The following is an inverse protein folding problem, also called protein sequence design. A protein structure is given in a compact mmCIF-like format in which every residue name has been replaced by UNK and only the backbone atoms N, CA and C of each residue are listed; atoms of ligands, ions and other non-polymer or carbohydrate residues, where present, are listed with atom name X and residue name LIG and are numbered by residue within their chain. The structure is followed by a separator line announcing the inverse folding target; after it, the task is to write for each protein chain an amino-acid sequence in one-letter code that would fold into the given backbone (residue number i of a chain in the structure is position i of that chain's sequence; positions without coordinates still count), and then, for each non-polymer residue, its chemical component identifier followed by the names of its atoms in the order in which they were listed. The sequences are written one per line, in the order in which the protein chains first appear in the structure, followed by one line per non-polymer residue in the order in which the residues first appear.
data_IF_244240289314
#
_entry.id   IF_244240289314
#
_cell.length_a   1.000
_cell.length_b   1.000
_cell.length_c   1.000
_cell.angle_alpha   90.00
_cell.angle_beta   90.00
_cell.angle_gamma   90.00
#
_symmetry.space_group_name_H-M   'P 1'
#
loop_
_entity.id
_entity.type
_entity.pdbx_description
1 polymer ?
#
# COMPACT_ATOMS: atom_id res chain seq x y z
N UNK A 1 13.67 -3.53 24.80
CA UNK A 1 12.64 -3.17 24.81
C UNK A 1 12.42 -4.14 23.19
N UNK A 2 11.31 -4.93 23.07
CA UNK A 2 10.90 -5.84 21.77
C UNK A 2 10.45 -4.19 21.41
N UNK A 3 10.95 -4.13 20.21
CA UNK A 3 9.96 -3.56 19.28
C UNK A 3 9.23 -4.50 18.14
N UNK A 4 7.76 -3.92 18.95
CA UNK A 4 7.01 -5.04 18.00
C UNK A 4 7.20 -4.34 16.66
N UNK A 5 6.95 -4.67 15.43
CA UNK A 5 6.32 -4.77 13.95
C UNK A 5 4.89 -3.55 13.99
N UNK A 6 4.93 -2.09 13.70
CA UNK A 6 3.82 -1.63 13.47
C UNK A 6 3.51 -1.42 11.99
N UNK A 7 3.21 -2.09 11.09
CA UNK A 7 2.35 -2.00 9.74
C UNK A 7 1.44 -0.76 9.89
N UNK A 8 1.37 0.39 9.89
CA UNK A 8 0.35 1.18 9.17
C UNK A 8 -0.29 0.80 8.32
N UNK A 9 -1.57 0.32 8.11
CA UNK A 9 -2.88 0.12 6.81
C UNK A 9 -3.59 1.57 6.99
N UNK A 10 -3.26 2.51 5.71
CA UNK A 10 -4.31 3.11 5.60
C UNK A 10 -5.01 3.02 4.41
N UNK A 11 -6.15 2.66 4.78
CA UNK A 11 -7.36 2.05 3.86
C UNK A 11 -8.20 3.14 3.72
N UNK A 12 -8.20 3.27 2.38
CA UNK A 12 -9.48 4.07 1.96
C UNK A 12 -10.55 3.39 1.00
N UNK A 13 -12.11 3.66 1.35
CA UNK A 13 -12.98 3.00 0.36
C UNK A 13 -12.91 3.65 -0.69
N UNK A 14 -13.09 2.68 -1.67
CA UNK A 14 -13.42 2.71 -3.17
C UNK A 14 -15.05 3.28 -3.12
N UNK A 15 -15.95 2.69 -2.10
CA UNK A 15 -17.17 3.18 -2.49
C UNK A 15 -17.22 4.00 -1.23
N UNK A 16 -17.95 5.43 -1.81
CA UNK A 16 -18.22 5.69 -0.41
C UNK A 16 -18.99 6.12 0.74
N UNK A 17 -20.33 4.70 0.48
CA UNK A 17 -20.86 4.20 1.16
C UNK A 17 -20.74 2.98 2.51
N UNK A 18 -19.41 2.54 2.14
CA UNK A 18 -18.65 2.16 2.88
C UNK A 18 -17.76 2.26 3.74
N UNK A 19 -18.10 1.91 5.60
CA UNK A 19 -17.48 2.84 6.36
C UNK A 19 -15.95 1.97 6.81
N UNK A 20 -15.17 2.75 6.76
CA UNK A 20 -14.39 2.46 7.70
C UNK A 20 -12.99 1.16 7.92
N UNK A 21 -14.17 0.06 7.05
CA UNK A 21 -13.41 -1.09 6.52
C UNK A 21 -13.57 -1.39 5.22
N UNK A 22 -13.13 -0.74 3.91
CA UNK A 22 -13.68 -0.76 3.19
C UNK A 22 -12.43 -1.12 1.98
N UNK A 23 -12.36 -1.62 0.79
CA UNK A 23 -11.93 -2.54 0.11
C UNK A 23 -11.69 -1.18 -0.85
N UNK A 24 -10.34 -1.24 -1.13
CA UNK A 24 -9.76 0.43 -1.74
C UNK A 24 -9.01 -0.15 -3.26
N UNK A 25 -8.89 -1.92 -3.35
CA UNK A 25 -8.28 -1.89 -4.80
C UNK A 25 -9.58 -3.21 -5.05
N UNK A 26 -10.56 -3.83 -4.97
CA UNK A 26 -11.87 -4.27 -4.95
C UNK A 26 -12.94 -3.56 -5.19
N UNK A 27 -13.70 -3.69 -5.95
CA UNK A 27 -15.03 -3.33 -5.80
C UNK A 27 -16.16 -4.79 -5.35
N UNK A 28 -16.13 -4.66 -3.95
CA UNK A 28 -16.84 -5.52 -2.95
C UNK A 28 -18.00 -5.63 -3.57
N UNK A 29 -18.94 -4.62 -3.91
CA UNK A 29 -20.59 -4.81 -4.70
C UNK A 29 -20.75 -5.50 -5.64
N UNK A 30 -19.87 -5.33 -6.72
CA UNK A 30 -19.88 -5.90 -7.42
C UNK A 30 -19.19 -7.41 -8.20
N UNK A 31 -18.01 -7.63 -6.62
CA UNK A 31 -17.46 -8.63 -6.77
C UNK A 31 -16.65 -8.84 -7.69
N UNK A 32 -15.64 -7.71 -8.00
CA UNK A 32 -14.23 -7.69 -9.37
C UNK A 32 -13.65 -6.64 -9.03
N UNK A 33 -12.45 -6.67 -9.76
CA UNK A 33 -11.39 -5.30 -10.32
C UNK A 33 -11.97 -3.94 -10.35
N UNK A 34 -11.20 -3.11 -9.81
CA UNK A 34 -11.72 -1.26 -10.28
C UNK A 34 -11.42 -1.10 -11.79
N UNK A 35 -12.72 -1.06 -12.65
CA UNK A 35 -12.05 -0.73 -14.02
C UNK A 35 -13.24 0.69 -14.03
N UNK A 36 -13.72 1.33 -13.62
CA UNK A 36 -13.82 2.93 -14.06
C UNK A 36 -14.00 3.31 -12.28
N UNK A 37 -14.70 4.39 -12.74
CA UNK A 37 -15.06 5.49 -11.40
C UNK A 37 -15.94 4.52 -10.37
N UNK A 38 -16.27 5.19 -9.04
CA UNK A 38 -16.92 4.37 -8.04
C UNK A 38 -18.44 5.00 -8.69
N UNK A 39 -18.51 5.95 -9.28
CA UNK A 39 -20.49 6.62 -9.74
C UNK A 39 -20.62 5.44 -11.00
N UNK A 40 -19.78 5.54 -11.74
CA UNK A 40 -20.16 4.75 -12.91
C UNK A 40 -20.68 3.56 -12.85
N UNK A 41 -21.65 3.44 -14.29
CA UNK A 41 -22.16 2.12 -14.09
C UNK A 41 -21.44 0.54 -14.37
N UNK A 42 -21.81 0.09 -13.92
CA UNK A 42 -20.85 -1.25 -13.64
C UNK A 42 -21.74 -2.11 -15.06
N UNK A 43 -20.91 -2.89 -15.76
CA UNK A 43 -21.30 -3.43 -17.03
C UNK A 43 -20.44 -4.93 -16.65
N UNK A 44 -21.55 -6.48 -17.07
CA UNK A 44 -20.63 -7.82 -17.12
C UNK A 44 -20.42 -8.11 -18.57
N UNK A 45 -20.10 -9.22 -18.85
CA UNK A 45 -20.10 -9.75 -20.21
C UNK A 45 -21.35 -9.57 -20.92
N UNK A 46 -22.80 -9.94 -20.16
CA UNK A 46 -23.59 -10.12 -20.50
C UNK A 46 -24.56 -8.93 -21.40
N UNK A 47 -23.71 -7.88 -20.77
CA UNK A 47 -24.25 -6.40 -21.07
C UNK A 47 -23.73 -6.40 -22.64
N UNK A 48 -23.02 -6.76 -23.09
CA UNK A 48 -22.17 -6.43 -24.63
C UNK A 48 -22.56 -7.43 -25.80
N UNK A 49 -22.73 -7.18 -27.08
CA UNK A 49 -23.22 -7.80 -27.90
C UNK A 49 -22.73 -8.63 -28.62
N UNK A 50 -21.36 -8.59 -28.45
CA UNK A 50 -20.05 -9.52 -28.82
C UNK A 50 -18.79 -9.63 -27.50
N UNK A 51 -17.80 -10.39 -27.91
CA UNK A 51 -16.71 -10.71 -27.18
C UNK A 51 -16.08 -9.74 -27.45
N UNK A 52 -15.65 -9.20 -28.50
CA UNK A 52 -14.85 -8.06 -28.82
C UNK A 52 -14.75 -6.40 -28.24
N UNK A 53 -16.48 -6.51 -27.92
CA UNK A 53 -16.63 -5.26 -26.98
C UNK A 53 -16.60 -5.39 -25.81
N UNK A 54 -16.75 -6.05 -24.98
CA UNK A 54 -16.47 -6.70 -24.02
C UNK A 54 -15.11 -6.66 -23.36
N UNK A 55 -14.12 -7.22 -24.37
CA UNK A 55 -12.77 -7.22 -24.21
C UNK A 55 -12.09 -5.99 -24.37
N UNK A 56 -12.80 -4.89 -25.24
CA UNK A 56 -11.91 -3.42 -25.22
C UNK A 56 -12.75 -2.90 -24.05
N UNK A 57 -13.78 -3.04 -23.23
CA UNK A 57 -14.44 -2.48 -22.37
C UNK A 57 -12.92 -3.20 -21.23
N UNK A 58 -13.15 -4.36 -21.17
CA UNK A 58 -12.17 -4.94 -19.88
C UNK A 58 -10.46 -4.23 -20.21
N UNK A 59 -9.87 -3.86 -21.36
CA UNK A 59 -8.64 -3.76 -21.35
C UNK A 59 -8.84 -2.12 -20.80
N UNK A 60 -9.95 -1.01 -21.44
CA UNK A 60 -10.13 -0.11 -20.46
C UNK A 60 -9.90 0.27 -19.35
N UNK A 61 -10.78 -1.06 -18.27
CA UNK A 61 -10.28 -1.15 -17.17
C UNK A 61 -9.69 -1.39 -16.69
N UNK A 62 -8.54 -2.04 -17.26
CA UNK A 62 -7.17 -2.64 -16.87
C UNK A 62 -6.46 -1.19 -16.87
N UNK A 63 -6.69 -0.64 -18.01
CA UNK A 63 -6.01 0.88 -17.72
C UNK A 63 -6.49 1.38 -16.85
N UNK A 64 -7.57 1.69 -16.25
CA UNK A 64 -7.75 2.59 -15.27
C UNK A 64 -7.49 2.23 -13.95
N UNK A 65 -7.57 0.36 -13.35
CA UNK A 65 -7.07 -0.05 -12.19
C UNK A 65 -5.39 0.37 -12.10
N UNK A 66 -4.90 0.72 -13.21
CA UNK A 66 -3.29 1.49 -13.48
C UNK A 66 -3.56 2.32 -12.78
N UNK A 67 -4.06 3.17 -12.99
CA UNK A 67 -4.08 5.08 -13.30
C UNK A 67 -4.53 5.19 -11.65
N UNK A 68 -5.30 4.27 -11.33
CA UNK A 68 -5.96 4.18 -10.11
C UNK A 68 -4.74 4.03 -8.99
N UNK A 69 -4.42 2.44 -9.09
CA UNK A 69 -3.34 2.13 -8.55
C UNK A 69 -2.16 3.17 -8.52
N UNK A 70 -1.66 3.46 -9.21
CA UNK A 70 -0.52 4.67 -9.43
C UNK A 70 -0.85 5.94 -8.06
N UNK A 71 -2.14 6.64 -8.76
CA UNK A 71 -2.76 7.92 -8.15
C UNK A 71 -2.84 7.55 -6.95
N UNK A 72 -3.13 6.78 -6.07
CA UNK A 72 -3.76 5.97 -4.48
C UNK A 72 -2.18 5.56 -3.96
N UNK A 73 -1.60 5.36 -4.47
CA UNK A 73 -0.19 4.65 -4.27
C UNK A 73 0.74 6.03 -3.73
N UNK A 74 0.95 6.79 -4.83
CA UNK A 74 1.74 7.84 -4.55
C UNK A 74 1.39 8.77 -3.82
N UNK A 75 -0.09 9.38 -3.92
CA UNK A 75 -0.43 10.16 -2.74
C UNK A 75 -0.36 9.62 -1.75
N UNK A 76 -0.84 8.40 -1.00
CA UNK A 76 -0.23 7.82 -0.10
C UNK A 76 0.77 7.47 0.58
N UNK A 77 1.66 7.41 -0.36
CA UNK A 77 3.78 7.44 0.54
C UNK A 77 3.64 9.12 0.67
N UNK A 78 3.16 10.31 -0.37
CA UNK A 78 3.09 11.35 0.12
C UNK A 78 2.60 11.73 1.20
N UNK A 79 1.65 11.44 1.80
CA UNK A 79 0.90 11.83 2.97
C UNK A 79 1.57 11.46 4.14
N UNK A 80 2.21 10.40 4.37
CA UNK A 80 3.31 9.74 5.10
C UNK A 80 4.51 10.37 5.08
N UNK A 81 5.09 10.88 4.26
CA UNK A 81 6.04 11.81 3.91
C UNK A 81 5.95 13.12 4.50
N UNK A 82 5.49 13.50 4.58
CA UNK A 82 4.73 14.75 4.95
C UNK A 82 4.51 14.65 6.50
N UNK A 83 4.00 13.41 6.88
CA UNK A 83 4.64 13.33 8.65
C UNK A 83 5.44 12.84 8.70
N UNK A 84 6.51 12.87 8.24
CA UNK A 84 8.14 12.18 8.25
C UNK A 84 7.89 10.39 8.91
N UNK A 85 6.94 10.11 8.43
CA UNK A 85 6.59 8.00 8.00
C UNK A 85 6.93 8.05 7.11
N UNK A 86 7.83 6.84 6.77
CA UNK A 86 8.58 6.16 5.70
C UNK A 86 8.07 4.71 5.36
N UNK A 87 7.24 4.97 4.94
CA UNK A 87 6.71 3.43 4.60
C UNK A 87 7.58 2.15 4.00
N UNK A 88 7.83 1.22 4.15
CA UNK A 88 8.72 0.21 3.86
C UNK A 88 7.98 -1.02 3.02
N UNK A 89 6.77 -1.32 3.18
CA UNK A 89 5.98 -2.20 2.37
C UNK A 89 4.41 -2.13 2.62
N UNK A 90 3.56 -2.57 1.72
CA UNK A 90 2.58 -2.84 1.59
C UNK A 90 1.74 -3.83 2.08
N UNK A 91 0.76 -3.33 2.64
CA UNK A 91 -0.56 -4.20 2.21
C UNK A 91 -1.68 -3.49 1.58
N UNK A 92 -2.68 -4.51 1.30
CA UNK A 92 -3.45 -3.76 0.40
C UNK A 92 -5.10 -4.12 1.56
N UNK A 93 -5.71 -3.12 1.74
CA UNK A 93 -6.81 -3.20 2.48
C UNK A 93 -7.79 -4.69 2.15
N UNK A 94 -8.14 -5.28 3.50
CA UNK A 94 -8.83 -6.38 3.37
C UNK A 94 -7.75 -7.66 2.57
N UNK A 95 -6.62 -7.52 2.42
CA UNK A 95 -5.69 -8.61 1.43
C UNK A 95 -6.67 -8.47 0.24
N UNK A 96 -7.29 -7.69 -0.26
CA UNK A 96 -7.93 -7.37 -1.64
C UNK A 96 -7.19 -7.03 -2.54
N UNK A 97 -6.80 -7.52 -3.73
CA UNK A 97 -6.20 -6.74 -5.06
C UNK A 97 -6.28 -7.88 -6.27
N UNK A 98 -6.49 -7.09 -7.28
CA UNK A 98 -6.45 -8.14 -8.41
C UNK A 98 -4.69 -8.59 -8.71
N UNK A 99 -4.74 -9.38 -9.90
CA UNK A 99 -3.02 -10.14 -10.20
C UNK A 99 -3.12 -8.90 -11.13
N UNK A 100 -3.65 -7.93 -11.45
CA UNK A 100 -3.23 -6.28 -12.54
C UNK A 100 -2.84 -5.48 -11.77
N UNK A 101 -3.73 -5.26 -10.32
CA UNK A 101 -3.08 -4.21 -9.26
C UNK A 101 -1.98 -4.95 -8.69
N UNK A 102 -1.56 -6.03 -8.08
CA UNK A 102 -0.40 -6.31 -7.78
C UNK A 102 1.23 -6.49 -8.46
N UNK A 103 0.63 -6.60 -9.63
CA UNK A 103 1.91 -6.37 -10.81
C UNK A 103 2.20 -4.82 -10.92
N UNK A 104 1.02 -3.74 -10.60
CA UNK A 104 1.21 -2.44 -10.68
C UNK A 104 2.14 -2.38 -9.63
N UNK A 105 1.41 -2.77 -8.17
CA UNK A 105 2.01 -2.47 -6.95
C UNK A 105 3.38 -2.62 -6.99
N UNK A 106 4.34 -3.86 -7.76
CA UNK A 106 5.44 -4.21 -8.16
C UNK A 106 6.45 -2.77 -8.52
N UNK A 107 5.67 -2.19 -8.93
CA UNK A 107 6.38 -0.67 -9.42
C UNK A 107 6.81 0.08 -8.57
N UNK A 108 6.43 0.02 -7.65
CA UNK A 108 6.36 1.08 -6.70
C UNK A 108 7.20 0.38 -5.24
N UNK A 109 6.51 -0.30 -4.77
CA UNK A 109 7.11 -1.19 -3.82
C UNK A 109 7.55 -2.86 -3.84
N UNK A 110 8.99 -3.23 -3.06
CA UNK A 110 9.81 -4.41 -3.31
C UNK A 110 8.93 -5.51 -2.18
N UNK A 111 8.28 -5.32 -0.97
CA UNK A 111 7.78 -5.85 -0.01
C UNK A 111 6.23 -5.49 0.39
N UNK A 112 5.79 -6.89 0.55
CA UNK A 112 4.18 -7.03 0.07
C UNK A 112 4.20 -7.54 2.32
N UNK A 113 3.24 -6.97 2.83
CA UNK A 113 3.11 -7.81 3.89
C UNK A 113 1.68 -8.06 4.30
N UNK A 114 1.27 -9.25 4.51
CA UNK A 114 -0.15 -9.89 4.97
C UNK A 114 -1.00 -10.57 4.19
N UNK A 115 -1.80 -11.06 3.55
CA UNK A 115 -2.32 -12.36 3.23
C UNK A 115 -2.77 -11.77 1.31
N UNK A 116 -2.72 -12.66 0.65
CA UNK A 116 -2.85 -12.71 -0.94
C UNK A 116 -4.06 -12.87 -1.57
N UNK A 117 -4.82 -12.04 -2.06
CA UNK A 117 -6.29 -12.50 -3.02
C UNK A 117 -5.35 -13.28 -3.90
N UNK A 118 -5.66 -14.78 -4.32
CA UNK A 118 -5.54 -15.75 -5.13
C UNK A 118 -6.66 -15.69 -6.48
N UNK A 119 -7.65 -15.15 -6.61
CA UNK A 119 -8.82 -15.19 -7.94
C UNK A 119 -8.95 -13.59 -8.17
N UNK A 120 -9.03 -13.36 -9.43
CA UNK A 120 -9.34 -12.25 -9.70
C UNK A 120 -11.05 -12.13 -9.97
N UNK A 121 -11.56 -13.24 -9.90
CA UNK A 121 -13.24 -13.53 -10.12
C UNK A 121 -13.88 -13.00 -8.95
N UNK A 122 -12.93 -13.54 -7.50
CA UNK A 122 -13.55 -13.00 -6.07
C UNK A 122 -12.83 -12.88 -4.90
N UNK A 123 -12.80 -11.59 -3.99
CA UNK A 123 -12.85 -11.19 -3.11
C UNK A 123 -12.50 -12.54 -1.68
N UNK A 124 -13.18 -13.39 -1.69
CA UNK A 124 -13.41 -14.02 -0.52
C UNK A 124 -11.72 -15.08 -1.08
N UNK A 125 -11.36 -15.34 -1.94
CA UNK A 125 -10.42 -16.11 -1.64
C UNK A 125 -9.08 -16.03 -1.73
N UNK A 126 -8.47 -15.71 -0.25
CA UNK A 126 -7.61 -15.32 0.00
C UNK A 126 -6.28 -16.32 0.25
N UNK A 127 -5.01 -16.44 0.47
CA UNK A 127 -4.71 -17.18 0.82
C UNK A 127 -3.21 -16.69 1.91
N UNK A 128 -3.01 -16.87 2.92
CA UNK A 128 -2.17 -16.48 4.06
C UNK A 128 -1.09 -17.97 3.83
N UNK A 129 0.46 -17.92 2.91
CA UNK A 129 1.19 -18.78 3.12
C UNK A 129 1.76 -18.72 4.39
N UNK A 130 2.22 -19.92 4.81
CA UNK A 130 3.30 -19.69 6.53
C UNK A 130 4.80 -19.44 6.73
N UNK A 131 5.09 -19.06 4.89
CA UNK A 131 6.54 -18.64 4.72
C UNK A 131 6.83 -17.51 4.13
N UNK A 132 7.74 -16.61 4.62
CA UNK A 132 8.93 -15.67 3.21
C UNK A 132 8.81 -16.36 1.74
N UNK A 133 8.37 -15.82 1.11
CA UNK A 133 8.80 -15.91 -0.48
C UNK A 133 8.24 -15.15 -1.21
N UNK A 134 8.91 -15.24 -2.61
CA UNK A 134 8.46 -14.16 -3.55
C UNK A 134 7.59 -14.89 -5.06
N UNK A 135 6.09 -15.28 -4.71
CA UNK A 135 5.37 -15.71 -5.77
C UNK A 135 5.77 -14.53 -6.68
N UNK A 136 5.05 -15.32 -8.51
CA UNK A 136 5.72 -14.77 -9.41
C UNK A 136 4.19 -13.68 -9.76
N UNK A 137 3.29 -14.19 -9.07
CA UNK A 137 1.88 -13.47 -8.95
C UNK A 137 2.48 -12.08 -8.30
N UNK A 138 3.30 -11.70 -7.50
CA UNK A 138 3.12 -10.30 -7.38
C UNK A 138 4.33 -9.62 -7.50
N UNK A 139 4.59 -9.85 -8.83
CA UNK A 139 5.71 -8.86 -10.00
C UNK A 139 6.88 -8.75 -9.26
N UNK A 140 7.20 -10.09 -8.31
CA UNK A 140 8.82 -10.05 -8.03
C UNK A 140 8.96 -9.56 -6.43
N UNK A 141 7.83 -8.91 -5.94
CA UNK A 141 7.57 -8.79 -4.22
C UNK A 141 7.60 -9.53 -3.58
N UNK A 142 8.57 -9.40 -2.32
CA UNK A 142 8.71 -10.41 -1.12
C UNK A 142 7.56 -10.09 -0.12
N UNK A 143 6.95 -11.59 0.03
CA UNK A 143 6.03 -11.89 0.48
C UNK A 143 5.93 -11.93 2.04
N UNK A 144 5.67 -11.07 2.92
CA UNK A 144 5.83 -11.55 4.23
C UNK A 144 4.30 -11.73 4.67
N UNK A 145 4.02 -13.22 5.40
CA UNK A 145 2.42 -13.48 5.70
C UNK A 145 1.94 -12.79 6.63
N UNK A 146 0.96 -12.46 6.74
CA UNK A 146 0.34 -12.46 7.78
C UNK A 146 -0.75 -14.27 8.09
N UNK A 147 -0.69 -14.68 9.40
CA UNK A 147 -0.37 -15.96 9.48
C UNK A 147 -1.54 -16.26 10.57
N UNK A 148 -1.71 -15.54 11.61
CA UNK A 148 -2.68 -15.70 12.63
C UNK A 148 -4.21 -15.24 12.61
N UNK A 149 -4.67 -14.11 11.56
CA UNK A 149 -5.61 -13.71 11.06
C UNK A 149 -5.56 -12.43 12.39
N UNK A 150 -6.86 -12.06 12.48
CA UNK A 150 -6.81 -10.54 13.83
C UNK A 150 -7.54 -10.57 14.24
N UNK A 151 -7.58 -9.72 15.75
CA UNK A 151 -8.21 -10.10 16.78
C UNK A 151 -9.74 -8.88 16.61
N UNK A 152 -10.39 -9.64 16.77
CA UNK A 152 -11.92 -8.49 16.55
C UNK A 152 -12.34 -8.44 18.17
N UNK A 153 -12.32 -6.83 18.20
CA UNK A 153 -13.06 -6.47 19.23
C UNK A 153 -14.18 -6.05 19.50
N UNK A 154 -15.21 -6.98 18.92
CA UNK A 154 -16.73 -7.62 18.80
C UNK A 154 -16.55 -8.67 20.24
N UNK A 155 -15.08 -9.68 20.52
CA UNK A 155 -14.80 -10.67 20.93
C UNK A 155 -14.07 -10.67 21.70
N UNK A 156 -13.93 -10.35 23.35
CA UNK A 156 -13.02 -10.71 23.79
C UNK A 156 -12.28 -11.70 24.40
N UNK A 157 -12.43 -12.65 23.94
CA UNK A 157 -11.67 -13.70 23.47
C UNK A 157 -10.83 -13.80 22.04
N UNK A 158 -10.93 -13.11 21.43
CA UNK A 158 -10.49 -13.47 19.88
C UNK A 158 -8.54 -13.32 19.65
N UNK A 159 -8.57 -12.85 20.77
CA UNK A 159 -6.84 -13.38 20.80
C UNK A 159 -6.08 -14.69 21.33
N UNK A 160 -7.58 -15.13 21.70
CA UNK A 160 -7.23 -16.95 22.17
C UNK A 160 -7.36 -17.50 20.87
N UNK A 161 -7.88 -17.12 19.76
CA UNK A 161 -7.46 -17.39 18.65
C UNK A 161 -6.50 -17.36 17.76
N UNK A 162 -5.82 -16.07 18.07
CA UNK A 162 -4.63 -15.73 17.47
C UNK A 162 -3.45 -16.92 18.20
N UNK A 163 -3.50 -16.93 19.75
CA UNK A 163 -2.52 -17.90 20.39
C UNK A 163 -2.86 -19.72 20.01
N UNK A 164 -4.12 -19.90 19.77
CA UNK A 164 -4.76 -21.12 19.00
C UNK A 164 -3.51 -21.34 17.64
N UNK A 165 -3.98 -20.20 17.17
CA UNK A 165 -3.05 -20.44 15.52
C UNK A 165 -1.76 -20.19 15.78
N UNK A 166 -1.17 -19.56 16.48
CA UNK A 166 -0.03 -19.52 16.37
C UNK A 166 0.91 -21.13 17.13
N UNK A 167 0.03 -21.85 18.22
CA UNK A 167 0.48 -22.89 18.40
C UNK A 167 0.71 -23.41 17.27
N UNK A 168 -0.17 -24.11 16.01
CA UNK A 168 -0.51 -24.39 15.08
C UNK A 168 0.77 -24.18 14.01
N UNK A 169 1.29 -23.10 13.70
CA UNK A 169 1.51 -22.61 12.70
C UNK A 169 3.24 -22.74 13.45
N UNK A 170 3.56 -22.31 14.52
CA UNK A 170 4.56 -22.65 15.31
C UNK A 170 5.77 -24.08 15.24
N UNK A 171 4.04 -24.92 14.91
CA UNK A 171 5.23 -26.42 14.18
C UNK A 171 5.79 -26.37 13.24
N UNK A 172 6.35 -25.70 12.23
CA UNK A 172 7.01 -25.44 11.00
C UNK A 172 7.79 -24.11 11.75
N UNK A 173 9.03 -24.76 10.96
CA UNK A 173 10.72 -24.17 11.33
C UNK A 173 11.10 -22.99 11.11
N UNK A 174 10.14 -22.55 9.50
CA UNK A 174 10.75 -20.90 9.25
C UNK A 174 9.29 -20.52 9.17
N UNK A 175 8.67 -21.01 9.76
CA UNK A 175 7.10 -19.96 9.76
C UNK A 175 7.41 -18.17 10.23
N UNK A 176 6.21 -17.59 10.00
CA UNK A 176 5.68 -16.79 10.38
C UNK A 176 4.53 -16.50 11.19
N UNK A 177 4.72 -15.97 12.63
CA UNK A 177 4.40 -15.95 13.55
C UNK A 177 3.44 -14.40 13.64
N UNK A 178 2.45 -14.04 12.79
CA UNK A 178 2.09 -12.63 12.40
C UNK A 178 0.19 -12.21 12.54
N UNK A 179 -0.11 -11.54 13.11
CA UNK A 179 -1.12 -11.36 13.09
C UNK A 179 -1.75 -9.50 13.36
N UNK A 180 -3.01 -9.59 12.64
CA UNK A 180 -2.97 -8.00 12.56
C UNK A 180 -4.05 -7.30 13.84
N UNK A 181 -3.94 -6.24 13.99
CA UNK A 181 -4.30 -5.66 14.46
C UNK A 181 -4.95 -4.06 14.99
N UNK A 182 -6.11 -3.43 14.87
CA UNK A 182 -6.84 -2.60 14.82
C UNK A 182 -6.14 -1.26 15.92
N UNK A 183 -5.95 -0.56 16.50
CA UNK A 183 -5.85 0.26 16.74
C UNK A 183 -6.43 0.76 17.51
N UNK A 184 -7.67 0.77 17.43
CA UNK A 184 -9.12 1.40 17.89
C UNK A 184 -9.26 0.48 19.14
N UNK A 185 -9.20 -0.87 18.91
CA UNK A 185 -8.81 -1.78 20.04
C UNK A 185 -8.43 -1.76 21.64
N UNK A 186 -7.53 -0.23 21.55
CA UNK A 186 -7.10 0.60 22.40
C UNK A 186 -5.36 -0.57 23.06
N UNK A 187 -4.51 -0.02 23.69
CA UNK A 187 -3.30 -0.58 23.90
C UNK A 187 -3.76 -1.80 25.27
N UNK A 188 -4.54 -2.00 25.65
CA UNK A 188 -4.35 -3.54 26.67
C UNK A 188 -4.71 -4.40 25.82
N UNK A 189 -5.51 -4.96 25.00
CA UNK A 189 -5.58 -6.20 24.44
C UNK A 189 -4.58 -6.70 23.26
N UNK A 190 -4.03 -5.47 22.68
CA UNK A 190 -2.29 -5.57 22.49
C UNK A 190 -1.75 -5.85 23.02
N UNK A 191 -1.27 -5.77 24.32
CA UNK A 191 -0.45 -6.02 25.54
C UNK A 191 -0.70 -7.37 25.74
N UNK A 192 -1.91 -7.50 26.02
CA UNK A 192 -2.50 -9.29 26.20
C UNK A 192 -2.01 -9.96 25.31
N UNK A 193 -2.44 -9.78 24.02
CA UNK A 193 -1.93 -10.69 22.88
C UNK A 193 0.14 -10.74 22.75
N UNK A 194 0.48 -9.83 22.97
CA UNK A 194 1.73 -9.63 23.07
C UNK A 194 2.58 -10.24 24.01
N UNK A 195 2.02 -10.43 25.29
CA UNK A 195 2.31 -11.17 26.44
C UNK A 195 2.21 -12.86 25.77
N UNK A 196 1.40 -13.19 25.61
CA UNK A 196 1.27 -14.95 24.61
C UNK A 196 1.99 -14.78 23.16
N UNK A 197 2.36 -14.08 23.27
CA UNK A 197 3.39 -14.55 21.32
C UNK A 197 4.48 -14.11 22.06
N UNK A 198 5.17 -14.05 23.47
CA UNK A 198 6.00 -14.09 23.97
C UNK A 198 7.04 -15.56 24.16
N UNK A 199 5.75 -16.21 24.64
CA UNK A 199 6.10 -18.00 24.93
C UNK A 199 6.74 -18.69 23.45
N UNK A 200 6.71 -18.37 22.43
CA UNK A 200 7.55 -18.53 21.37
C UNK A 200 8.79 -17.51 21.56
N UNK A 201 9.62 -18.04 21.97
CA UNK A 201 10.93 -17.27 22.70
C UNK A 201 12.29 -17.63 22.08
N UNK A 202 11.85 -18.78 20.60
CA UNK A 202 13.02 -18.99 19.51
C UNK A 202 12.23 -18.46 18.34
N UNK A 203 11.29 -17.56 18.58
CA UNK A 203 10.90 -16.27 17.20
C UNK A 203 11.46 -14.91 17.66
N UNK A 204 12.39 -14.53 16.52
CA UNK A 204 12.45 -13.13 16.21
C UNK A 204 11.82 -12.40 15.26
N UNK A 205 11.59 -11.12 16.05
CA UNK A 205 10.68 -10.09 15.96
C UNK A 205 10.71 -9.16 14.82
N UNK A 206 10.61 -9.79 13.66
CA UNK A 206 10.38 -9.19 12.00
C UNK A 206 10.65 -6.78 12.44
N UNK A 207 11.89 -6.82 12.05
CA UNK A 207 12.04 -5.22 11.39
C UNK A 207 12.21 -5.14 10.17
N UNK A 208 11.27 -4.56 9.33
CA UNK A 208 11.51 -3.78 8.04
C UNK A 208 12.50 -3.04 8.09
N UNK A 209 13.35 -2.27 8.92
CA UNK A 209 14.42 -1.48 8.80
C UNK A 209 15.68 -2.04 8.55
N UNK A 210 15.59 -3.29 9.21
CA UNK A 210 16.69 -4.24 8.91
C UNK A 210 16.59 -5.23 7.77
N UNK A 211 15.74 -5.23 7.07
CA UNK A 211 15.79 -6.17 5.56
C UNK A 211 15.94 -4.86 4.51
N UNK A 212 16.21 -5.16 3.59
CA UNK A 212 16.02 -4.80 2.17
C UNK A 212 15.15 -4.55 1.52
N UNK A 213 14.17 -2.97 1.79
CA UNK A 213 13.10 -2.51 0.96
C UNK A 213 13.56 -1.65 0.41
N UNK A 214 12.71 -1.56 -0.77
CA UNK A 214 12.39 0.11 -2.01
C UNK A 214 10.98 -0.04 -2.12
N UNK A 215 10.87 1.36 -1.85
CA UNK A 215 9.64 2.22 -2.33
C UNK A 215 10.15 3.04 -3.10
N UNK A 216 9.85 3.00 -4.31
CA UNK A 216 9.51 4.41 -5.52
C UNK A 216 8.49 4.51 -5.77
N UNK A 217 8.28 6.10 -5.63
CA UNK A 217 7.33 6.94 -6.15
C UNK A 217 7.20 7.95 -6.97
N UNK A 218 7.24 8.70 -8.23
CA UNK A 218 8.10 9.72 -8.81
C UNK A 218 8.86 10.07 -8.84
N UNK A 219 9.31 11.21 -7.65
CA UNK A 219 10.43 11.84 -7.31
C UNK A 219 11.04 10.87 -6.37
N UNK A 220 10.69 10.28 -5.74
CA UNK A 220 10.96 9.79 -3.95
C UNK A 220 11.74 7.98 -3.92
N UNK A 221 12.72 7.94 -4.00
CA UNK A 221 13.22 6.87 -3.66
C UNK A 221 13.30 6.50 -1.93
N UNK A 222 12.54 5.54 -0.95
CA UNK A 222 12.62 5.14 0.00
C UNK A 222 13.47 3.84 0.05
N UNK A 223 14.83 3.46 1.24
CA UNK A 223 14.76 2.47 1.13
C UNK A 223 15.68 2.04 2.85
N UNK A 224 15.09 0.57 2.72
CA UNK A 224 15.91 0.51 4.27
C UNK A 224 17.00 -0.69 4.09
N UNK A 225 18.02 -1.10 4.93
CA UNK A 225 19.06 -1.95 5.39
C UNK A 225 19.56 -1.75 6.68
N UNK A 226 19.56 -2.74 7.04
CA UNK A 226 20.67 -2.63 8.62
C UNK A 226 20.51 -1.61 9.55
N UNK A 227 18.95 -1.47 9.92
CA UNK A 227 18.20 -0.68 10.53
C UNK A 227 18.01 0.64 10.41
N UNK A 228 18.51 1.31 9.18
CA UNK A 228 18.66 2.50 8.76
C UNK A 228 17.29 2.61 7.40
N UNK A 229 16.92 3.78 7.72
CA UNK A 229 16.05 4.07 6.37
C UNK A 229 16.94 5.61 5.30
N UNK A 230 17.12 5.37 4.10
CA UNK A 230 17.41 6.45 3.75
C UNK A 230 16.49 6.92 2.40
N UNK A 231 16.56 8.23 2.12
CA UNK A 231 15.07 9.15 1.64
C UNK A 231 16.00 9.57 0.62
N UNK A 232 15.89 9.54 -0.90
CA UNK A 232 16.46 10.10 -1.84
C UNK A 232 15.12 11.28 -2.20
N UNK A 233 15.51 12.01 -2.53
CA UNK A 233 14.67 12.72 -3.74
C UNK A 233 15.33 13.83 -4.97
N UNK A 234 14.56 13.59 -6.09
CA UNK A 234 14.96 14.20 -7.22
C UNK A 234 15.55 15.90 -6.84
N UNK A 235 16.88 16.03 -7.37
CA UNK A 235 17.07 17.48 -7.16
C UNK A 235 16.38 18.75 -7.96
N UNK A 236 15.62 17.92 -9.24
CA UNK A 236 15.60 18.77 -10.99
C UNK A 236 13.69 19.75 -10.27
N UNK A 237 12.97 18.76 -9.35
CA UNK A 237 11.76 19.26 -9.05
C UNK A 237 11.49 20.34 -7.82
N UNK A 238 12.96 19.96 -6.55
CA UNK A 238 13.09 21.14 -5.51
C UNK A 238 13.26 22.75 -6.21
N UNK A 239 14.04 22.16 -7.68
CA UNK A 239 14.51 23.28 -8.49
C UNK A 239 13.40 23.80 -8.97
N UNK A 240 12.01 23.49 -9.75
CA UNK A 240 11.28 23.20 -10.42
C UNK A 240 9.96 24.40 -9.64
N UNK A 241 9.59 23.31 -7.66
CA UNK A 241 8.74 23.96 -7.16
C UNK A 241 9.25 25.31 -6.65
N UNK A 242 10.71 25.42 -6.38
CA UNK A 242 11.32 26.60 -5.75
C UNK A 242 11.26 27.58 -6.67
N UNK A 243 11.39 27.86 -8.24
CA UNK A 243 11.25 28.75 -9.32
C UNK A 243 10.18 28.84 -9.23
N UNK A 244 8.83 27.60 -9.11
CA UNK A 244 7.44 28.12 -9.29
C UNK A 244 6.76 29.03 -8.18
N UNK A 245 7.56 28.80 -6.75
CA UNK A 245 6.81 29.49 -5.76
C UNK A 245 7.29 31.18 -5.73
N UNK A 246 8.56 30.86 -6.51
CA UNK A 246 9.66 32.70 -6.48
C UNK A 246 8.42 33.38 -7.69
N UNK A 247 7.84 32.77 -8.29
CA UNK A 247 7.55 33.70 -9.57
C UNK A 247 7.26 35.14 -9.19
N UNK A 248 7.15 35.63 -7.73
CA UNK A 248 6.56 36.84 -7.89
C UNK A 248 7.91 37.70 -7.58
N UNK A 249 9.37 37.34 -7.48
CA UNK A 249 10.09 37.68 -7.55
C UNK A 249 10.88 37.57 -8.98
N UNK A 250 10.85 36.93 -9.77
CA UNK A 250 11.24 36.56 -11.02
C UNK A 250 10.33 36.81 -11.95
N UNK A 251 9.60 37.92 -11.81
CA UNK A 251 8.77 38.28 -12.81
C UNK A 251 9.39 39.86 -12.64
N UNK A 252 8.85 40.38 -10.96
CA UNK A 252 9.71 41.71 -11.64
C UNK A 252 11.18 42.09 -11.56
N UNK A 253 11.72 41.14 -11.41
CA UNK A 253 13.12 41.48 -12.07
C UNK A 253 13.38 41.27 -14.17
N UNK A 254 12.54 40.22 -14.47
CA UNK A 254 12.44 40.36 -15.54
C UNK A 254 12.21 41.62 -16.35
N UNK A 255 10.79 42.21 -15.74
CA UNK A 255 9.92 43.21 -15.75
C UNK A 255 11.37 44.03 -16.37
N UNK A 256 11.54 44.27 -14.83
CA UNK A 256 13.13 45.60 -15.08
C UNK A 256 14.17 45.63 -15.80
N UNK A 257 14.69 44.33 -15.80
CA UNK A 257 16.03 43.96 -16.93
C UNK A 257 15.02 44.19 -18.58
N UNK A 258 14.26 44.45 -18.71
CA UNK A 258 13.23 44.79 -20.35
C UNK A 258 12.93 46.39 -20.38
N UNK A 259 12.88 46.93 -19.23
CA UNK A 259 12.76 48.29 -19.43
C UNK A 259 13.83 48.94 -18.92
N UNK A 260 15.11 48.44 -18.64
CA UNK A 260 16.88 48.41 -18.77
C UNK A 260 17.06 48.68 -20.67
N UNK A 261 16.82 47.25 -20.83
CA UNK A 261 17.21 47.24 -22.29
C UNK A 261 16.58 47.74 -23.14
N UNK A 262 15.27 47.94 -23.26
CA UNK A 262 14.29 49.41 -23.87
C UNK A 262 14.44 50.67 -23.58
N UNK A 263 14.84 50.98 -22.73
CA UNK A 263 15.69 52.43 -22.46
C UNK A 263 16.96 52.53 -22.96
N UNK A 264 18.21 51.62 -23.28
CA UNK A 264 19.03 51.47 -23.49
C UNK A 264 18.68 51.68 -25.14
N UNK A 265 18.06 50.94 -26.16
CA UNK A 265 17.47 50.94 -27.67
C UNK A 265 17.09 52.31 -28.04
N UNK A 266 16.65 53.30 -26.53
CA UNK A 266 15.71 54.42 -27.01
C UNK A 266 16.81 55.53 -26.92
N UNK A 267 18.44 55.61 -26.97
CA UNK A 267 19.63 56.32 -26.89
C UNK A 267 20.21 56.22 -27.79
#
# INVERSE_FOLDING_TARGET
MAEALLCMVIGINYRENETGEGFEYWDVKYDRPVYQENEEPVFFREDFESDEEFQEYVKKGLQFERDYIQSTVEQGVDELLEQKLYPLAFEAPHYTMSSTGYKELANYFSTYVGQIQISDETYQATFPPLFESTPSYLGGMTLLPETLGYVDGSNLDSYKNIVKKAEEVSSFSDSYLSFFYHPYLGIELLKETIEEMKAYDEYEWVDLKEMSNKVEVQDVVITSEDGRISVERSLVENIVHKLGTMWWFIIPVIVFLIAIVSMKKKR
#
